data_IF_511408298769
#
_entry.id   IF_511408298769
#
_cell.length_a   1.000
_cell.length_b   1.000
_cell.length_c   1.000
_cell.angle_alpha   90.00
_cell.angle_beta   90.00
_cell.angle_gamma   90.00
#
_symmetry.space_group_name_H-M   'P 1'
#
loop_
_entity.id
_entity.type
_entity.pdbx_description
1 polymer ?
#
# COMPACT_ATOMS: atom_id res chain seq x y z
N UNK A 1 16.90 33.16 18.50
CA UNK A 1 17.49 33.04 16.81
C UNK A 1 16.84 33.32 15.94
N UNK A 2 17.63 34.43 15.55
CA UNK A 2 17.26 35.23 14.54
C UNK A 2 16.19 34.35 12.88
N UNK A 3 15.39 34.98 11.85
CA UNK A 3 14.65 33.86 11.43
C UNK A 3 15.45 33.30 10.25
N UNK A 4 16.84 33.83 9.89
CA UNK A 4 17.76 33.45 8.88
C UNK A 4 18.95 32.43 9.51
N UNK A 5 18.94 31.83 10.62
CA UNK A 5 19.07 30.95 11.46
C UNK A 5 18.46 29.71 11.86
N UNK A 6 16.53 29.87 11.80
CA UNK A 6 15.87 28.81 11.61
C UNK A 6 15.78 28.43 9.78
N UNK A 7 15.63 29.34 8.80
CA UNK A 7 15.39 29.04 7.26
C UNK A 7 16.69 28.07 6.95
N UNK A 8 18.27 28.73 7.29
CA UNK A 8 19.38 27.70 6.97
C UNK A 8 19.29 26.23 7.99
N UNK A 9 19.00 26.23 9.31
CA UNK A 9 18.75 25.23 9.53
C UNK A 9 17.67 24.02 9.11
N UNK A 10 16.67 24.67 8.42
CA UNK A 10 15.30 24.39 7.78
C UNK A 10 15.73 23.55 6.29
N UNK A 11 16.29 24.47 5.69
CA UNK A 11 17.11 24.19 4.25
C UNK A 11 18.58 22.91 4.55
N UNK A 12 19.36 22.82 5.61
CA UNK A 12 20.00 21.77 5.78
C UNK A 12 18.94 20.57 6.22
N UNK A 13 18.22 20.57 7.28
CA UNK A 13 17.13 19.50 7.35
C UNK A 13 16.94 18.89 5.94
N UNK A 14 16.21 19.70 5.25
CA UNK A 14 16.03 19.19 3.66
C UNK A 14 16.80 18.35 2.86
N UNK A 15 18.05 18.92 3.12
CA UNK A 15 19.02 18.26 1.90
C UNK A 15 20.03 16.98 2.84
N UNK A 16 19.98 17.14 4.23
CA UNK A 16 20.19 15.58 4.91
C UNK A 16 19.60 14.21 4.62
N UNK A 17 18.45 14.61 3.98
CA UNK A 17 17.67 13.20 3.69
C UNK A 17 17.80 12.69 2.46
N UNK A 18 19.39 11.82 3.08
CA UNK A 18 20.54 10.77 1.98
C UNK A 18 19.93 9.96 1.45
N UNK A 19 19.86 9.74 0.25
CA UNK A 19 19.97 8.34 -0.62
C UNK A 19 18.90 7.67 -0.07
N UNK A 20 17.77 7.58 -0.37
CA UNK A 20 16.60 6.91 -0.19
C UNK A 20 16.56 6.35 -1.73
N UNK A 21 17.71 4.81 -1.61
CA UNK A 21 17.42 4.38 -2.76
C UNK A 21 16.16 3.73 -3.17
N UNK A 22 15.67 3.56 -4.37
CA UNK A 22 14.74 2.91 -4.62
C UNK A 22 14.58 1.57 -4.81
N UNK A 23 14.37 1.13 -3.81
CA UNK A 23 14.54 -0.46 -3.00
C UNK A 23 13.16 -1.28 -2.87
N UNK A 24 13.05 -2.15 -3.78
CA UNK A 24 12.05 -3.34 -3.02
C UNK A 24 12.25 -4.02 -1.56
N UNK A 25 11.11 -4.14 -1.14
CA UNK A 25 11.64 -4.52 0.14
C UNK A 25 11.67 -6.14 0.16
N UNK A 26 12.99 -5.82 0.99
CA UNK A 26 13.86 -7.06 1.02
C UNK A 26 13.34 -8.05 2.25
N UNK A 27 12.18 -8.01 2.98
CA UNK A 27 12.01 -8.63 4.12
C UNK A 27 10.79 -9.70 3.41
N UNK A 28 11.12 -10.92 3.83
CA UNK A 28 10.19 -12.22 3.57
C UNK A 28 8.57 -11.74 4.35
N UNK A 29 7.74 -11.50 3.61
CA UNK A 29 6.30 -11.84 4.55
C UNK A 29 5.35 -12.52 4.09
N UNK A 30 4.28 -13.14 4.42
CA UNK A 30 3.10 -13.94 4.66
C UNK A 30 2.07 -13.55 5.57
N UNK A 31 1.10 -13.39 5.28
CA UNK A 31 -0.05 -12.45 5.57
C UNK A 31 -1.82 -12.96 5.31
N UNK A 32 -1.95 -13.89 6.38
CA UNK A 32 -3.20 -14.22 5.87
C UNK A 32 -4.41 -13.51 6.73
N UNK A 33 -5.04 -12.52 7.07
CA UNK A 33 -5.81 -11.50 7.50
C UNK A 33 -7.57 -11.61 6.78
N UNK A 34 -8.17 -11.41 7.94
CA UNK A 34 -9.47 -11.65 7.79
C UNK A 34 -10.07 -10.54 8.93
N UNK A 35 -11.06 -9.96 8.88
CA UNK A 35 -11.65 -8.87 10.15
C UNK A 35 -13.08 -8.19 9.67
N UNK A 36 -13.30 -7.77 10.52
CA UNK A 36 -15.14 -6.59 10.16
C UNK A 36 -14.35 -5.01 10.53
N UNK A 37 -15.08 -4.30 10.27
CA UNK A 37 -15.47 -3.09 10.60
C UNK A 37 -16.82 -2.89 11.47
N UNK A 38 -17.11 -2.38 12.69
CA UNK A 38 -17.94 -2.05 12.76
C UNK A 38 -18.38 -0.71 13.18
N UNK A 39 -19.50 0.09 12.51
CA UNK A 39 -19.87 1.57 12.57
C UNK A 39 -20.16 1.65 14.05
N UNK A 40 -19.26 2.99 14.56
CA UNK A 40 -19.27 3.02 16.10
C UNK A 40 -20.47 3.21 17.07
N UNK A 41 -21.51 3.89 15.52
CA UNK A 41 -22.84 4.59 16.30
C UNK A 41 -23.84 3.78 15.52
N UNK A 42 -23.57 2.09 15.20
CA UNK A 42 -24.09 1.17 14.55
C UNK A 42 -25.01 2.04 12.79
N UNK A 43 -24.30 3.20 11.93
CA UNK A 43 -25.12 3.93 11.71
C UNK A 43 -24.32 3.07 10.40
N UNK A 44 -24.45 2.51 9.68
CA UNK A 44 -23.90 2.02 8.33
C UNK A 44 -23.78 0.43 8.36
N UNK A 45 -23.78 -0.29 7.10
CA UNK A 45 -23.59 -2.00 6.87
C UNK A 45 -22.06 -2.59 7.99
N UNK A 46 -22.16 -3.27 7.97
CA UNK A 46 -21.02 -3.90 8.48
C UNK A 46 -19.73 -4.43 7.27
N UNK A 47 -18.70 -3.85 7.17
CA UNK A 47 -17.53 -3.80 6.55
C UNK A 47 -16.60 -5.08 6.51
N UNK A 48 -17.20 -6.31 5.60
CA UNK A 48 -15.62 -7.56 6.16
C UNK A 48 -14.58 -7.20 5.14
N UNK A 49 -13.88 -7.75 5.50
CA UNK A 49 -12.31 -8.18 4.78
C UNK A 49 -11.54 -9.06 4.88
N UNK A 50 -10.99 -9.66 3.77
CA UNK A 50 -10.27 -10.86 3.60
C UNK A 50 -8.98 -10.66 2.75
N UNK A 51 -8.24 -10.56 2.73
CA UNK A 51 -7.28 -10.70 2.28
C UNK A 51 -5.53 -11.41 2.48
N UNK A 52 -4.88 -12.23 1.65
CA UNK A 52 -3.60 -13.03 1.64
C UNK A 52 -2.54 -11.98 1.33
N UNK A 53 -1.48 -11.09 1.64
CA UNK A 53 -0.16 -11.03 1.31
C UNK A 53 0.89 -11.64 1.34
N UNK A 54 1.76 -11.78 0.42
CA UNK A 54 2.50 -12.23 0.42
C UNK A 54 4.03 -11.23 -0.39
N UNK A 55 5.09 -11.13 0.22
CA UNK A 55 6.55 -10.59 -0.13
C UNK A 55 7.45 -11.34 -0.36
N UNK A 56 8.05 -12.05 -1.76
CA UNK A 56 9.06 -12.89 -1.28
C UNK A 56 10.26 -12.68 -2.30
N UNK A 57 10.91 -12.13 -1.17
CA UNK A 57 12.67 -12.00 -1.92
C UNK A 57 12.98 -13.09 -2.29
N UNK A 58 13.99 -13.31 -3.43
CA UNK A 58 14.71 -14.41 -3.77
C UNK A 58 13.63 -15.26 -4.74
N UNK A 59 12.82 -14.51 -5.00
CA UNK A 59 11.54 -15.60 -5.55
C UNK A 59 11.67 -16.88 -7.17
N UNK A 60 12.06 -16.37 -8.39
CA UNK A 60 12.91 -16.98 -9.31
C UNK A 60 13.88 -17.33 -9.24
N UNK A 61 14.51 -15.57 -9.58
CA UNK A 61 16.46 -15.59 -9.42
C UNK A 61 16.30 -14.89 -8.08
N UNK A 62 17.80 -14.43 -7.61
CA UNK A 62 18.49 -14.06 -6.50
C UNK A 62 17.70 -12.66 -5.94
N UNK A 63 18.40 -12.10 -7.46
CA UNK A 63 17.91 -11.14 -7.50
C UNK A 63 16.71 -10.47 -7.86
N UNK A 64 15.29 -11.16 -7.61
CA UNK A 64 14.46 -11.31 -8.42
C UNK A 64 13.42 -10.97 -6.77
N UNK A 65 12.24 -10.30 -6.54
CA UNK A 65 11.51 -9.91 -5.53
C UNK A 65 9.69 -10.68 -6.56
N UNK A 66 9.13 -11.15 -5.79
CA UNK A 66 7.26 -11.30 -5.89
C UNK A 66 7.00 -10.56 -4.67
N UNK A 67 5.79 -9.71 -5.28
CA UNK A 67 4.90 -8.93 -4.04
C UNK A 67 3.83 -9.56 -4.59
N UNK A 68 2.58 -9.92 -3.92
CA UNK A 68 0.99 -10.57 -4.00
C UNK A 68 0.24 -9.75 -3.14
N UNK A 69 -0.97 -9.34 -3.06
CA UNK A 69 -2.10 -8.92 -2.45
C UNK A 69 -3.18 -9.64 -3.28
N UNK A 70 -3.93 -10.53 -2.52
CA UNK A 70 -5.27 -11.00 -3.01
C UNK A 70 -6.27 -11.12 -2.28
N UNK A 71 -6.82 -10.36 -2.30
CA UNK A 71 -8.53 -10.62 -1.84
C UNK A 71 -9.68 -10.76 -2.88
N UNK A 72 -10.82 -11.15 -2.46
CA UNK A 72 -11.59 -11.94 -3.12
C UNK A 72 -12.37 -11.47 -4.56
N UNK A 73 -12.31 -9.91 -4.26
CA UNK A 73 -12.68 -9.19 -5.67
C UNK A 73 -11.37 -8.41 -6.44
N UNK A 74 -10.52 -8.76 -5.71
CA UNK A 74 -8.73 -8.01 -6.01
C UNK A 74 -7.85 -8.34 -6.44
N UNK A 75 -7.25 -8.49 -7.11
CA UNK A 75 -5.57 -8.74 -7.02
C UNK A 75 -5.06 -7.76 -7.23
N UNK A 76 -3.68 -7.54 -6.66
CA UNK A 76 -2.08 -6.49 -6.79
C UNK A 76 -0.76 -7.47 -6.65
N UNK A 77 -0.13 -7.66 -7.68
CA UNK A 77 0.84 -8.14 -7.92
C UNK A 77 1.98 -7.24 -8.65
N UNK A 78 3.41 -7.45 -8.33
CA UNK A 78 4.29 -6.80 -8.41
C UNK A 78 6.06 -7.64 -8.73
N UNK A 79 6.37 -8.07 -9.85
CA UNK A 79 7.48 -8.61 -10.11
C UNK A 79 8.87 -7.63 -10.38
N UNK A 80 9.86 -7.55 -9.24
CA UNK A 80 11.08 -6.74 -9.12
C UNK A 80 12.10 -7.11 -9.64
N UNK A 81 13.10 -6.29 -9.89
CA UNK A 81 14.31 -6.82 -10.54
C UNK A 81 15.29 -5.82 -9.56
N UNK A 82 16.07 -6.21 -8.27
CA UNK A 82 17.26 -5.79 -7.87
C UNK A 82 18.39 -5.30 -8.82
N UNK A 83 18.49 -4.01 -8.87
CA UNK A 83 19.53 -3.39 -9.90
C UNK A 83 19.49 -2.84 -11.12
N UNK A 84 17.88 -3.45 -11.35
CA UNK A 84 17.13 -3.37 -12.83
C UNK A 84 17.76 -1.96 -13.66
N UNK A 85 18.21 -0.87 -13.26
CA UNK A 85 18.29 0.70 -13.93
C UNK A 85 20.06 0.82 -13.62
N UNK A 86 20.66 0.16 -12.42
CA UNK A 86 21.85 0.36 -12.10
C UNK A 86 22.19 -0.02 -10.51
N UNK A 87 23.37 0.01 -10.01
CA UNK A 87 23.72 -0.18 -9.05
C UNK A 87 22.79 -0.25 -7.51
N UNK A 88 22.08 0.98 -7.71
CA UNK A 88 21.09 1.45 -6.58
C UNK A 88 19.93 1.90 -6.98
N UNK A 89 19.37 0.81 -7.81
CA UNK A 89 18.29 1.29 -8.22
C UNK A 89 17.12 0.12 -8.55
N UNK A 90 16.40 -0.40 -8.18
CA UNK A 90 15.66 -1.62 -8.29
C UNK A 90 14.30 -1.39 -9.20
N UNK A 91 13.43 -1.97 -9.43
CA UNK A 91 12.93 -1.71 -10.61
C UNK A 91 11.44 -2.57 -10.56
N UNK A 92 10.53 -2.28 -10.78
CA UNK A 92 9.31 -3.22 -10.27
C UNK A 92 8.48 -3.27 -11.65
N UNK A 93 8.07 -3.96 -12.09
CA UNK A 93 6.75 -3.70 -13.14
C UNK A 93 5.25 -5.01 -12.49
N UNK A 94 4.24 -3.78 -12.20
CA UNK A 94 3.44 -3.77 -11.32
C UNK A 94 2.09 -4.70 -12.51
N UNK A 95 0.98 -5.58 -12.36
CA UNK A 95 -0.26 -6.02 -12.39
C UNK A 95 -1.35 -6.45 -11.44
N UNK A 96 -1.91 -5.30 -11.81
CA UNK A 96 -3.53 -5.22 -10.50
C UNK A 96 -4.61 -5.22 -11.29
N UNK A 97 -5.72 -5.75 -10.66
CA UNK A 97 -7.05 -5.32 -11.24
C UNK A 97 -8.11 -6.18 -10.08
N UNK A 98 -9.17 -5.42 -10.53
CA UNK A 98 -10.51 -6.36 -9.93
C UNK A 98 -11.78 -5.68 -10.07
N UNK A 99 -12.24 -7.07 -9.79
CA UNK A 99 -14.24 -6.80 -9.73
C UNK A 99 -14.92 -6.10 -9.07
N UNK A 100 -14.52 -4.64 -8.43
CA UNK A 100 -15.51 -3.95 -7.54
C UNK A 100 -16.77 -3.63 -8.20
N UNK A 101 -17.93 -4.44 -7.50
CA UNK A 101 -19.10 -3.94 -7.86
C UNK A 101 -19.08 -2.28 -7.82
N UNK A 102 -19.38 -1.27 -8.32
CA UNK A 102 -19.53 0.04 -8.12
C UNK A 102 -20.78 0.21 -7.05
N UNK A 103 -20.28 0.36 -6.27
CA UNK A 103 -21.53 1.05 -4.86
C UNK A 103 -20.92 1.35 -4.21
N UNK A 104 -21.29 2.08 -3.34
CA UNK A 104 -20.96 3.24 -2.14
C UNK A 104 -21.96 2.84 -1.11
N UNK A 105 -21.92 3.25 0.05
CA UNK A 105 -22.72 3.14 1.24
C UNK A 105 -23.29 5.11 1.45
N UNK A 106 -24.07 5.02 1.18
CA UNK A 106 -24.65 6.21 1.20
C UNK A 106 -25.02 7.02 2.70
N UNK A 107 -24.16 8.04 3.01
CA UNK A 107 -24.85 8.75 4.54
C UNK A 107 -25.58 9.79 4.52
N UNK A 108 -26.71 9.91 5.08
CA UNK A 108 -27.63 11.18 5.13
C UNK A 108 -27.47 12.08 6.25
N UNK A 109 -26.62 12.82 6.71
CA UNK A 109 -27.36 13.48 8.44
C UNK A 109 -26.64 12.39 9.67
N UNK A 110 -26.09 12.00 9.34
CA UNK A 110 -25.29 10.48 9.89
C UNK A 110 -26.48 9.24 9.83
N UNK A 111 -27.05 9.11 9.04
CA UNK A 111 -27.77 8.16 8.85
C UNK A 111 -27.25 7.23 7.64
N UNK A 112 -27.17 5.90 7.29
CA UNK A 112 -27.26 4.99 6.43
C UNK A 112 -27.95 4.82 5.35
N UNK A 113 -28.33 5.88 4.35
CA UNK A 113 -29.20 5.77 2.99
C UNK A 113 -29.51 3.93 2.59
N UNK A 114 -30.17 3.34 2.68
CA UNK A 114 -30.15 1.84 2.44
C UNK A 114 -31.42 2.43 1.31
N UNK A 115 -31.05 2.69 0.21
CA UNK A 115 -32.01 3.18 -1.13
C UNK A 115 -32.14 1.67 -2.30
N UNK A 116 -33.46 1.33 -2.75
CA UNK A 116 -33.08 0.52 -3.75
C UNK A 116 -32.56 0.80 -4.75
N UNK A 117 -31.45 -0.15 -4.99
CA UNK A 117 -30.89 0.24 -6.87
C UNK A 117 -32.19 -0.44 -7.80
#
# INVERSE_FOLDING_TARGET
MGPLKAMVLAFCGLFLCREAFPQIDPVRRRLLQAGFDEPLNRAGPLGGYLFYYMNQPQFVRPDMTMRLALAPVYLDSELGIREGMGPLTDVGLGLGGGGFAAGHAEFKQGYYCCRPC
#
